data_IF_295900407221
#
_entry.id   IF_295900407221
#
_cell.length_a   1.000
_cell.length_b   1.000
_cell.length_c   1.000
_cell.angle_alpha   90.00
_cell.angle_beta   90.00
_cell.angle_gamma   90.00
#
_symmetry.space_group_name_H-M   'P 1'
#
loop_
_entity.id
_entity.type
_entity.pdbx_description
1 polymer ?
#
# COMPACT_ATOMS: atom_id res chain seq x y z
N UNK A 1 50.33 21.01 34.26
CA UNK A 1 51.49 20.69 33.29
C UNK A 1 52.40 18.58 33.79
N UNK A 2 52.80 18.21 32.99
CA UNK A 2 53.31 18.78 31.92
C UNK A 2 52.81 17.63 30.36
N UNK A 3 52.56 18.33 28.97
CA UNK A 3 53.17 18.14 28.67
C UNK A 3 53.89 16.98 27.38
N UNK A 4 53.30 17.18 25.99
CA UNK A 4 53.55 15.73 25.15
C UNK A 4 53.19 16.14 23.60
N UNK A 5 53.20 17.04 23.40
CA UNK A 5 53.39 17.46 21.91
C UNK A 5 54.34 16.49 20.84
N UNK A 6 53.45 16.05 19.20
CA UNK A 6 54.53 16.20 18.44
C UNK A 6 53.53 16.53 16.89
N UNK A 7 54.42 17.61 16.69
CA UNK A 7 54.14 18.08 15.14
C UNK A 7 54.70 17.09 13.95
N UNK A 8 54.37 17.68 13.04
CA UNK A 8 54.62 17.49 11.76
C UNK A 8 54.26 18.57 10.74
N UNK A 9 54.01 19.60 10.41
CA UNK A 9 55.38 19.70 9.55
C UNK A 9 55.33 19.37 8.33
N UNK A 10 54.93 19.95 7.06
CA UNK A 10 54.47 21.15 6.49
C UNK A 10 54.68 21.13 5.13
N UNK A 11 53.99 21.37 4.38
CA UNK A 11 54.68 22.10 2.95
C UNK A 11 54.23 21.69 1.54
N UNK A 12 54.27 22.42 0.53
CA UNK A 12 54.41 23.49 0.39
C UNK A 12 53.17 24.19 -1.20
N UNK A 13 52.73 25.49 -0.76
CA UNK A 13 52.47 26.62 -1.18
C UNK A 13 51.82 26.24 -2.77
N UNK A 14 50.87 27.22 -2.79
CA UNK A 14 50.34 27.41 -4.69
C UNK A 14 49.49 27.71 -5.13
N UNK A 15 48.32 28.23 -4.61
CA UNK A 15 46.90 28.04 -5.22
C UNK A 15 47.16 29.49 -4.83
N UNK A 16 46.89 30.80 -5.61
CA UNK A 16 46.69 31.78 -6.14
C UNK A 16 45.33 32.10 -6.06
N UNK A 17 44.68 32.66 -4.66
CA UNK A 17 43.59 33.17 -4.63
C UNK A 17 42.67 33.84 -5.77
N UNK A 18 42.31 33.66 -7.06
CA UNK A 18 41.41 34.64 -7.80
C UNK A 18 40.25 35.41 -7.09
N UNK A 19 40.27 36.56 -6.32
CA UNK A 19 39.66 37.69 -6.22
C UNK A 19 39.13 38.25 -7.44
N UNK A 20 37.69 37.89 -7.31
CA UNK A 20 36.62 38.15 -8.69
C UNK A 20 35.73 39.30 -8.15
N UNK A 21 36.20 40.20 -8.08
CA UNK A 21 35.51 41.91 -7.69
C UNK A 21 35.45 42.73 -8.20
N UNK A 22 36.33 42.73 -9.65
CA UNK A 22 36.55 43.83 -10.64
C UNK A 22 35.71 43.74 -11.84
N UNK A 23 34.66 44.07 -11.82
CA UNK A 23 33.54 44.01 -13.23
C UNK A 23 33.75 44.73 -14.69
N UNK A 24 35.10 45.11 -14.73
CA UNK A 24 35.58 45.38 -15.91
C UNK A 24 36.98 45.44 -16.45
N UNK A 25 37.07 44.18 -16.47
CA UNK A 25 38.19 43.42 -17.31
C UNK A 25 37.46 41.63 -17.58
N UNK A 26 36.53 41.71 -18.83
CA UNK A 26 35.79 41.04 -18.67
C UNK A 26 36.13 40.14 -20.05
N UNK A 27 37.52 40.73 -20.48
CA UNK A 27 38.42 40.06 -22.21
C UNK A 27 39.45 39.77 -22.17
N UNK A 28 39.39 38.84 -20.78
CA UNK A 28 40.80 37.70 -20.68
C UNK A 28 40.76 36.09 -20.12
N UNK A 29 39.41 35.86 -19.82
CA UNK A 29 39.36 34.73 -19.47
C UNK A 29 38.72 33.61 -20.44
N UNK A 30 39.24 33.71 -21.47
CA UNK A 30 39.06 32.36 -22.68
C UNK A 30 39.92 31.21 -22.39
N UNK A 31 39.47 30.06 -21.84
CA UNK A 31 40.62 28.75 -21.92
C UNK A 31 41.10 28.49 -23.29
N UNK A 32 41.96 28.62 -24.01
CA UNK A 32 42.34 27.95 -25.43
C UNK A 32 41.68 26.45 -24.81
N UNK A 33 41.15 25.93 -25.44
CA UNK A 33 41.11 24.83 -25.59
C UNK A 33 40.46 24.47 -27.56
N UNK A 34 41.83 23.86 -28.01
CA UNK A 34 41.78 23.90 -29.60
C UNK A 34 40.49 23.35 -30.25
N UNK A 35 40.25 24.05 -31.17
CA UNK A 35 39.18 24.02 -32.05
C UNK A 35 39.47 22.25 -32.17
N UNK A 36 38.62 21.02 -32.73
CA UNK A 36 38.88 20.05 -33.14
C UNK A 36 39.13 19.78 -34.67
N UNK A 37 39.75 18.99 -35.30
CA UNK A 37 40.33 18.99 -36.56
C UNK A 37 39.15 18.61 -37.02
N UNK A 38 38.95 19.35 -38.44
CA UNK A 38 37.15 18.38 -38.96
C UNK A 38 37.40 17.25 -39.42
N UNK A 39 38.29 16.12 -39.36
CA UNK A 39 38.25 14.68 -39.69
C UNK A 39 37.92 13.94 -38.72
N UNK A 40 37.80 14.02 -37.60
CA UNK A 40 37.46 12.93 -36.69
C UNK A 40 36.20 13.10 -36.86
N UNK A 41 35.17 13.59 -37.25
CA UNK A 41 33.86 13.37 -37.02
C UNK A 41 32.95 11.98 -37.57
N UNK A 42 33.81 11.88 -38.76
CA UNK A 42 33.51 10.83 -40.00
C UNK A 42 34.22 9.41 -39.62
N UNK A 43 35.16 9.63 -38.76
CA UNK A 43 35.35 8.27 -38.08
C UNK A 43 34.38 7.40 -37.20
N UNK A 44 33.53 8.41 -36.46
CA UNK A 44 32.97 8.15 -35.21
C UNK A 44 31.50 7.51 -35.86
N UNK A 45 31.40 8.38 -36.77
CA UNK A 45 29.98 7.55 -37.84
C UNK A 45 30.07 5.92 -38.56
N UNK A 46 31.30 6.01 -38.41
CA UNK A 46 31.50 4.52 -39.27
C UNK A 46 31.01 3.51 -38.39
N UNK A 47 31.35 3.94 -36.83
CA UNK A 47 31.49 3.28 -35.27
C UNK A 47 30.00 2.95 -34.37
N UNK A 48 29.45 3.44 -35.19
CA UNK A 48 28.24 3.11 -34.71
C UNK A 48 27.40 1.90 -35.24
N UNK A 49 27.23 1.42 -34.15
CA UNK A 49 26.97 -0.48 -34.36
C UNK A 49 25.69 -0.21 -34.62
N UNK A 50 25.27 -1.32 -36.12
CA UNK A 50 23.64 -1.47 -36.46
C UNK A 50 22.83 -1.73 -35.25
N UNK A 51 21.90 -0.29 -35.13
CA UNK A 51 20.73 -0.26 -34.25
C UNK A 51 19.59 -1.46 -33.88
N UNK A 52 19.97 -2.85 -34.30
CA UNK A 52 19.36 -3.90 -34.25
C UNK A 52 20.22 -5.14 -33.54
N UNK A 53 21.61 -5.33 -33.42
CA UNK A 53 22.60 -5.90 -33.06
C UNK A 53 22.90 -5.45 -31.74
N UNK A 54 23.07 -4.60 -31.33
CA UNK A 54 23.36 -3.72 -30.17
C UNK A 54 21.95 -4.49 -29.38
N UNK A 55 20.69 -3.70 -29.97
CA UNK A 55 19.54 -4.40 -29.21
C UNK A 55 19.45 -5.91 -28.69
N UNK A 56 19.93 -6.83 -29.68
CA UNK A 56 19.83 -8.30 -29.70
C UNK A 56 21.06 -8.56 -28.44
N UNK A 57 22.05 -8.03 -28.30
CA UNK A 57 22.73 -8.34 -27.21
C UNK A 57 22.43 -7.56 -25.67
N UNK A 58 22.01 -6.63 -26.12
CA UNK A 58 21.29 -5.77 -25.00
C UNK A 58 20.13 -6.93 -24.68
N UNK A 59 18.91 -7.08 -25.14
CA UNK A 59 18.70 -8.27 -24.53
C UNK A 59 18.87 -9.45 -24.54
N UNK A 60 19.60 -9.71 -25.11
CA UNK A 60 20.08 -11.11 -24.15
C UNK A 60 20.26 -11.19 -22.80
N UNK A 61 21.59 -9.89 -22.57
CA UNK A 61 21.81 -9.29 -21.42
C UNK A 61 20.74 -9.04 -20.06
N UNK A 62 19.87 -8.54 -20.86
CA UNK A 62 18.62 -8.08 -20.01
C UNK A 62 17.86 -9.47 -19.76
N UNK A 63 17.52 -10.70 -20.69
CA UNK A 63 16.60 -11.53 -20.65
C UNK A 63 17.08 -12.89 -19.77
N UNK A 64 18.65 -12.99 -20.09
CA UNK A 64 19.41 -14.57 -20.05
C UNK A 64 20.35 -14.08 -18.70
N UNK A 65 20.72 -12.75 -18.82
CA UNK A 65 21.93 -12.41 -18.17
C UNK A 65 23.54 -13.33 -18.35
N UNK A 66 24.51 -13.15 -17.85
CA UNK A 66 25.73 -14.06 -17.60
C UNK A 66 24.97 -15.43 -16.34
N UNK A 67 23.56 -15.60 -16.03
CA UNK A 67 23.56 -16.22 -14.65
C UNK A 67 23.55 -17.60 -14.96
N UNK A 68 23.87 -18.55 -14.56
CA UNK A 68 24.04 -20.06 -14.18
C UNK A 68 23.15 -20.87 -14.59
N UNK A 69 22.89 -21.75 -15.20
CA UNK A 69 21.61 -22.66 -15.43
C UNK A 69 21.26 -23.08 -14.02
N UNK A 70 22.12 -23.36 -13.65
CA UNK A 70 21.68 -24.31 -11.90
C UNK A 70 20.93 -23.03 -11.26
N UNK A 71 21.56 -21.70 -11.23
CA UNK A 71 20.73 -20.52 -10.57
C UNK A 71 19.29 -20.51 -10.75
N UNK A 72 19.28 -20.57 -12.45
CA UNK A 72 17.74 -20.55 -12.46
C UNK A 72 16.98 -21.54 -12.08
N UNK A 73 17.66 -22.64 -12.20
CA UNK A 73 16.62 -23.98 -12.25
C UNK A 73 16.34 -23.86 -10.29
N UNK A 74 17.20 -23.19 -8.98
CA UNK A 74 17.12 -23.08 -8.00
C UNK A 74 16.12 -22.04 -7.79
N UNK A 75 16.29 -20.98 -8.60
CA UNK A 75 15.12 -20.31 -8.30
C UNK A 75 13.56 -20.77 -8.53
N UNK A 76 13.39 -21.39 -9.82
CA UNK A 76 12.20 -22.04 -10.34
C UNK A 76 11.82 -23.28 -9.40
N UNK A 77 12.80 -23.67 -8.85
CA UNK A 77 12.04 -24.74 -7.66
C UNK A 77 11.90 -24.00 -5.90
N UNK A 78 12.63 -22.94 -5.82
CA UNK A 78 12.57 -22.21 -4.39
C UNK A 78 10.74 -21.80 -4.82
N UNK A 79 10.78 -21.06 -5.71
CA UNK A 79 9.22 -20.36 -6.61
C UNK A 79 8.37 -21.66 -6.65
N UNK A 80 8.32 -22.85 -6.66
CA UNK A 80 7.44 -23.58 -7.51
C UNK A 80 7.33 -24.16 -5.60
N UNK A 81 8.02 -24.35 -4.69
CA UNK A 81 7.75 -24.56 -3.28
C UNK A 81 7.17 -23.51 -2.40
N UNK A 82 7.31 -22.57 -2.96
CA UNK A 82 6.56 -21.46 -2.42
C UNK A 82 5.18 -21.09 -2.51
N UNK A 83 5.14 -21.12 -4.34
CA UNK A 83 3.67 -21.05 -4.84
C UNK A 83 2.59 -21.97 -3.95
N UNK A 84 3.35 -23.48 -3.92
CA UNK A 84 2.40 -24.36 -3.80
C UNK A 84 1.95 -24.48 -1.77
N UNK A 85 2.77 -23.64 -1.29
CA UNK A 85 2.51 -23.39 -0.04
C UNK A 85 1.60 -22.48 0.45
N UNK A 86 2.19 -20.95 -0.40
CA UNK A 86 0.88 -20.29 -0.33
C UNK A 86 -0.30 -20.51 -0.61
N UNK A 87 -0.68 -21.51 -1.76
CA UNK A 87 -1.86 -21.91 -1.77
C UNK A 87 -2.38 -23.02 -0.93
N UNK A 88 -1.37 -23.87 -0.71
CA UNK A 88 -2.26 -24.45 0.64
C UNK A 88 -2.68 -24.02 2.22
N UNK A 89 -1.81 -22.56 2.41
CA UNK A 89 -2.60 -21.88 3.17
C UNK A 89 -3.34 -20.86 2.97
N UNK A 90 -3.58 -20.42 1.55
CA UNK A 90 -4.83 -19.92 1.38
C UNK A 90 -6.26 -20.65 1.38
N UNK A 91 -6.05 -22.10 0.90
CA UNK A 91 -6.85 -23.19 1.01
C UNK A 91 -7.26 -23.32 2.28
N UNK A 92 -6.70 -23.17 3.20
CA UNK A 92 -6.56 -23.18 4.75
C UNK A 92 -7.68 -22.08 5.40
N UNK A 93 -7.11 -20.89 4.57
CA UNK A 93 -7.39 -19.51 5.51
C UNK A 93 -9.54 -19.86 4.95
N UNK A 94 -9.36 -19.74 3.79
CA UNK A 94 -10.84 -20.11 3.14
C UNK A 94 -11.75 -18.90 3.28
N UNK A 95 -12.58 -18.93 2.68
CA UNK A 95 -14.31 -17.51 2.62
C UNK A 95 -13.85 -16.12 2.76
N UNK A 96 -12.92 -15.72 3.07
CA UNK A 96 -12.62 -14.44 3.11
C UNK A 96 -12.47 -13.75 1.36
N UNK A 97 -12.72 -13.13 1.54
CA UNK A 97 -12.40 -12.18 -0.05
C UNK A 97 -11.40 -11.31 0.34
N UNK A 98 -10.51 -11.22 -0.43
CA UNK A 98 -9.33 -10.22 -0.68
C UNK A 98 -9.74 -8.92 -0.58
N UNK A 99 -11.22 -8.49 -0.68
CA UNK A 99 -11.88 -6.83 -0.41
C UNK A 99 -11.96 -6.84 1.05
N UNK A 100 -11.81 -7.92 1.55
CA UNK A 100 -12.36 -7.40 3.59
C UNK A 100 -10.89 -7.63 4.52
N UNK A 101 -9.66 -7.51 3.50
CA UNK A 101 -8.54 -7.40 4.27
C UNK A 101 -8.93 -5.63 4.86
N UNK A 102 -8.58 -5.67 6.20
CA UNK A 102 -8.07 -4.33 6.90
C UNK A 102 -6.62 -3.65 6.14
N UNK A 103 -6.74 -2.76 6.25
CA UNK A 103 -5.84 -1.37 5.46
C UNK A 103 -4.26 -2.24 5.95
N UNK A 104 -4.21 -2.10 7.61
CA UNK A 104 -3.39 -2.88 7.83
C UNK A 104 -2.48 -4.28 7.72
N UNK A 105 -3.51 -5.55 7.62
CA UNK A 105 -3.07 -6.62 7.16
C UNK A 105 -2.60 -6.35 5.54
N UNK A 106 -3.30 -5.73 4.34
CA UNK A 106 -2.84 -5.43 3.31
C UNK A 106 -1.34 -4.99 3.17
N UNK A 107 -0.89 -3.83 4.21
CA UNK A 107 0.61 -3.32 4.49
C UNK A 107 1.49 -4.66 5.13
N UNK A 108 0.69 -5.53 5.81
CA UNK A 108 2.05 -6.62 6.19
C UNK A 108 1.79 -7.58 5.08
N UNK A 109 0.90 -7.35 4.67
CA UNK A 109 1.32 -8.56 3.20
C UNK A 109 2.32 -8.39 2.09
N UNK A 110 2.28 -7.22 2.37
CA UNK A 110 3.27 -6.16 0.98
C UNK A 110 4.39 -6.52 1.75
N UNK A 111 4.45 -5.51 3.09
CA UNK A 111 6.15 -5.91 3.62
C UNK A 111 6.57 -7.26 3.50
N UNK A 112 5.99 -8.17 4.12
CA UNK A 112 6.37 -9.63 3.94
C UNK A 112 6.65 -9.69 2.43
N UNK A 113 5.77 -9.73 1.78
CA UNK A 113 6.07 -10.39 0.14
C UNK A 113 7.48 -9.67 -0.45
N UNK A 114 7.66 -8.47 0.13
CA UNK A 114 9.44 -7.72 -0.32
C UNK A 114 10.32 -8.95 0.53
N UNK A 115 10.20 -9.33 1.86
CA UNK A 115 10.91 -9.97 2.54
C UNK A 115 11.59 -12.01 1.44
N UNK A 116 10.13 -12.06 1.29
CA UNK A 116 9.58 -13.56 0.61
C UNK A 116 10.48 -13.49 -0.94
N UNK A 117 10.47 -12.42 -1.72
CA UNK A 117 11.24 -11.84 -2.72
C UNK A 117 12.55 -12.62 -3.00
N UNK A 118 13.00 -11.81 -2.09
CA UNK A 118 14.68 -11.79 -1.19
C UNK A 118 15.10 -13.55 -1.37
N UNK A 119 13.81 -13.83 -0.35
CA UNK A 119 14.36 -15.36 -0.55
C UNK A 119 14.05 -16.21 -1.64
N UNK A 120 13.44 -16.04 -2.66
CA UNK A 120 13.54 -16.44 -3.97
C UNK A 120 14.66 -16.27 -5.13
N UNK A 121 15.08 -14.67 -4.57
CA UNK A 121 16.16 -13.63 -5.46
C UNK A 121 18.19 -13.87 -4.98
N UNK A 122 17.72 -14.01 -3.32
CA UNK A 122 19.10 -14.32 -3.13
C UNK A 122 19.30 -15.54 -2.47
N UNK A 123 20.49 -17.01 -3.72
CA UNK A 123 21.21 -17.69 -2.31
C UNK A 123 21.43 -17.94 -1.16
N UNK A 124 22.00 -17.10 -0.62
CA UNK A 124 22.26 -16.67 0.65
C UNK A 124 20.95 -16.58 1.48
N UNK A 125 20.33 -16.00 1.10
CA UNK A 125 19.11 -16.23 2.25
C UNK A 125 18.14 -17.57 1.83
N UNK A 126 18.04 -17.93 3.29
CA UNK A 126 17.69 -19.47 3.34
C UNK A 126 15.70 -19.45 2.97
N UNK A 127 14.72 -20.04 2.42
CA UNK A 127 13.73 -20.51 2.10
C UNK A 127 12.97 -20.45 3.34
N UNK A 128 13.55 -21.13 4.57
CA UNK A 128 12.56 -21.57 6.00
C UNK A 128 12.35 -20.05 6.17
N UNK A 129 12.97 -19.18 6.47
CA UNK A 129 12.36 -17.89 7.63
C UNK A 129 11.26 -17.09 6.79
N UNK A 130 11.62 -17.44 5.00
CA UNK A 130 9.85 -16.47 4.52
C UNK A 130 9.36 -17.67 4.59
N UNK A 131 9.01 -18.69 4.41
CA UNK A 131 8.18 -19.84 4.72
C UNK A 131 7.56 -19.51 6.07
N UNK A 132 8.25 -19.13 7.28
CA UNK A 132 7.96 -18.97 8.72
C UNK A 132 6.87 -17.42 8.96
N UNK A 133 7.57 -16.80 8.29
CA UNK A 133 7.17 -15.28 8.43
C UNK A 133 5.86 -15.13 7.48
N UNK A 134 5.52 -15.97 6.49
CA UNK A 134 4.28 -16.22 5.85
C UNK A 134 3.22 -16.94 6.88
N UNK A 135 3.90 -17.68 7.70
CA UNK A 135 3.07 -18.77 8.51
C UNK A 135 2.39 -18.08 9.37
N UNK A 136 2.99 -17.09 10.23
CA UNK A 136 3.40 -15.95 11.37
C UNK A 136 1.78 -15.61 10.98
N UNK A 137 2.06 -15.14 9.91
CA UNK A 137 1.09 -13.81 9.70
C UNK A 137 -0.34 -14.49 9.59
N UNK A 138 -0.21 -15.25 8.30
CA UNK A 138 -1.88 -15.97 8.35
C UNK A 138 -2.20 -16.74 9.69
N UNK A 139 -1.22 -17.15 10.80
CA UNK A 139 -1.86 -17.38 11.79
C UNK A 139 -2.51 -16.26 12.48
N UNK A 140 -1.76 -15.27 12.84
CA UNK A 140 -2.02 -14.09 13.76
C UNK A 140 -3.19 -13.04 12.84
N UNK A 141 -3.52 -13.47 11.44
CA UNK A 141 -4.76 -13.03 10.91
C UNK A 141 -6.21 -13.75 11.67
N UNK A 142 -5.79 -15.11 10.97
CA UNK A 142 -6.54 -16.07 11.85
C UNK A 142 -7.13 -16.23 13.73
N UNK A 143 -5.68 -15.86 14.41
CA UNK A 143 -5.86 -15.60 15.64
C UNK A 143 -7.15 -14.07 15.63
N UNK A 144 -6.61 -12.97 15.27
CA UNK A 144 -7.43 -12.20 15.18
C UNK A 144 -9.11 -12.20 14.71
N UNK A 145 -9.09 -12.60 13.68
CA UNK A 145 -10.67 -13.32 13.56
C UNK A 145 -11.31 -14.17 14.40
N UNK A 146 -10.75 -15.57 15.16
CA UNK A 146 -11.37 -15.96 16.19
C UNK A 146 -11.36 -14.84 17.13
N UNK A 147 -10.61 -13.85 17.67
CA UNK A 147 -11.05 -12.77 18.77
C UNK A 147 -12.17 -12.15 18.43
N UNK A 148 -11.88 -12.20 17.27
CA UNK A 148 -13.18 -10.90 17.10
C UNK A 148 -15.07 -11.99 17.20
N UNK A 149 -14.77 -13.39 16.69
CA UNK A 149 -15.61 -14.33 16.78
C UNK A 149 -15.90 -14.48 18.21
N UNK A 150 -14.74 -14.17 19.02
CA UNK A 150 -15.53 -14.94 20.63
C UNK A 150 -16.05 -13.66 20.98
N UNK A 151 -15.38 -12.48 20.72
CA UNK A 151 -15.35 -11.44 21.77
C UNK A 151 -16.36 -9.96 21.14
N UNK A 152 -17.53 -10.12 21.62
CA UNK A 152 -18.44 -8.62 20.83
C UNK A 152 -17.52 -7.39 21.77
N UNK A 153 -16.86 -7.47 22.55
CA UNK A 153 -15.54 -5.83 22.72
C UNK A 153 -14.79 -6.10 21.79
N UNK A 154 -13.79 -7.03 21.46
CA UNK A 154 -13.31 -6.98 20.02
C UNK A 154 -13.78 -6.64 18.43
N UNK A 155 -15.14 -7.18 18.80
CA UNK A 155 -16.18 -6.87 17.19
C UNK A 155 -15.95 -5.58 17.42
N UNK A 156 -16.80 -4.81 18.33
CA UNK A 156 -17.01 -3.04 18.65
C UNK A 156 -15.39 -2.78 18.03
N UNK A 157 -14.53 -3.54 18.87
CA UNK A 157 -13.11 -1.91 18.76
C UNK A 157 -12.62 -2.59 17.30
N UNK A 158 -12.21 -2.90 16.60
CA UNK A 158 -12.19 -4.00 15.26
C UNK A 158 -12.35 -3.41 14.55
N UNK A 159 -13.98 -4.26 14.09
CA UNK A 159 -14.48 -3.85 13.40
C UNK A 159 -15.32 -2.67 13.30
N UNK A 160 -15.98 -2.46 14.38
CA UNK A 160 -16.60 -1.05 15.12
C UNK A 160 -18.29 -1.53 15.07
N UNK A 161 -19.17 -0.54 15.67
CA UNK A 161 -20.22 -0.60 16.07
C UNK A 161 -20.98 0.26 14.98
N UNK A 162 -22.53 -0.73 14.21
CA UNK A 162 -23.17 -0.34 13.17
C UNK A 162 -24.24 0.84 13.74
N UNK A 163 -24.58 1.96 13.51
CA UNK A 163 -24.91 3.36 13.79
C UNK A 163 -26.23 3.25 13.08
N UNK A 164 -27.31 3.54 13.58
CA UNK A 164 -28.59 4.09 13.30
C UNK A 164 -28.75 5.73 12.75
N UNK A 165 -28.69 6.21 11.49
CA UNK A 165 -28.41 7.36 11.17
C UNK A 165 -29.73 7.65 10.63
N UNK A 166 -30.75 6.91 9.98
CA UNK A 166 -32.31 7.84 9.86
C UNK A 166 -33.28 6.62 10.10
N UNK A 167 -34.47 7.30 11.02
CA UNK A 167 -35.22 6.45 11.61
C UNK A 167 -36.89 7.16 10.88
N UNK A 168 -37.61 6.78 10.07
CA UNK A 168 -38.52 7.05 9.91
C UNK A 168 -38.60 8.75 9.07
N UNK A 169 -38.06 8.73 8.34
CA UNK A 169 -37.36 9.85 7.41
C UNK A 169 -36.62 10.61 8.43
N UNK A 170 -36.61 10.64 9.82
CA UNK A 170 -35.77 11.51 10.55
C UNK A 170 -34.55 10.87 10.72
N UNK A 171 -33.44 12.16 10.78
CA UNK A 171 -31.97 12.23 10.62
C UNK A 171 -31.47 12.36 11.99
N UNK A 172 -30.63 11.45 12.30
CA UNK A 172 -30.11 11.67 13.56
C UNK A 172 -28.84 11.97 13.44
N UNK A 173 -28.26 13.54 13.42
CA UNK A 173 -27.37 14.56 13.57
C UNK A 173 -26.15 14.44 14.26
N UNK A 174 -26.33 13.65 15.24
CA UNK A 174 -25.17 13.47 16.73
C UNK A 174 -24.67 12.39 16.37
N UNK A 175 -25.65 11.34 15.87
CA UNK A 175 -24.89 9.89 14.95
C UNK A 175 -23.66 10.62 14.04
N UNK A 176 -24.11 11.09 12.83
CA UNK A 176 -23.64 11.38 11.80
C UNK A 176 -22.23 12.17 12.38
N UNK A 177 -22.23 13.50 13.22
CA UNK A 177 -20.92 13.67 13.99
C UNK A 177 -20.08 12.91 14.40
N UNK A 178 -20.38 11.99 15.23
CA UNK A 178 -19.66 10.96 15.64
C UNK A 178 -18.89 9.86 15.01
N UNK A 179 -19.50 9.93 13.47
CA UNK A 179 -18.66 8.93 12.67
C UNK A 179 -18.11 9.46 11.65
N UNK A 180 -17.62 11.27 11.85
CA UNK A 180 -17.53 11.85 10.72
C UNK A 180 -17.88 12.18 9.27
N UNK A 181 -19.13 11.58 9.06
CA UNK A 181 -19.79 11.40 7.92
C UNK A 181 -20.48 12.98 7.76
N UNK A 182 -20.63 13.65 6.70
CA UNK A 182 -21.19 14.92 6.42
C UNK A 182 -22.60 14.65 5.81
N UNK A 183 -23.53 15.86 5.86
CA UNK A 183 -24.85 15.54 5.43
C UNK A 183 -24.63 15.31 3.80
N UNK A 184 -23.78 15.21 2.98
CA UNK A 184 -23.96 15.78 1.52
C UNK A 184 -23.35 13.91 1.36
N UNK A 185 -22.42 13.48 2.23
CA UNK A 185 -22.12 12.47 1.74
C UNK A 185 -23.32 11.08 2.32
N UNK A 186 -23.95 11.50 3.03
CA UNK A 186 -24.92 10.78 3.79
C UNK A 186 -26.27 10.56 2.33
N UNK A 187 -26.49 11.84 1.91
CA UNK A 187 -27.15 11.96 0.76
C UNK A 187 -26.81 11.40 -0.42
N UNK A 188 -25.55 11.73 -0.82
CA UNK A 188 -24.77 10.62 -2.01
C UNK A 188 -25.23 9.05 -2.11
N UNK A 189 -24.76 8.78 0.10
CA UNK A 189 -24.84 7.30 -0.38
C UNK A 189 -26.59 6.84 -0.39
N UNK A 190 -27.69 8.10 -0.01
CA UNK A 190 -28.90 7.18 -0.46
C UNK A 190 -29.10 7.42 -1.61
N UNK A 191 -28.61 8.17 -2.43
CA UNK A 191 -28.97 8.36 -4.20
C UNK A 191 -28.80 6.98 -4.60
N UNK A 192 -27.34 6.52 -4.12
CA UNK A 192 -26.58 5.45 -4.83
C UNK A 192 -27.79 3.84 -4.66
N UNK A 193 -28.71 4.37 -3.17
CA UNK A 193 -29.20 3.01 -3.10
C UNK A 193 -30.98 3.05 -3.94
N UNK A 194 -30.49 4.88 -4.98
CA UNK A 194 -31.89 4.99 -5.34
C UNK A 194 -32.98 5.60 -4.58
N UNK A 195 -32.83 5.82 -3.77
CA UNK A 195 -33.81 7.24 -2.84
C UNK A 195 -33.57 8.52 -2.92
N UNK A 196 -34.78 8.76 -3.58
CA UNK A 196 -34.76 10.21 -3.60
C UNK A 196 -35.09 11.01 -2.79
N UNK A 197 -36.02 10.83 -1.69
CA UNK A 197 -36.70 11.42 -0.37
C UNK A 197 -36.12 10.77 0.52
N UNK A 198 -36.35 11.88 1.90
CA UNK A 198 -35.98 11.16 3.16
C UNK A 198 -37.15 10.55 3.96
N UNK A 199 -38.33 11.35 3.26
CA UNK A 199 -39.52 10.19 4.19
C UNK A 199 -39.73 8.73 3.44
N UNK A 200 -39.03 8.58 2.01
CA UNK A 200 -39.16 7.05 2.03
C UNK A 200 -38.02 6.04 2.60
N UNK A 201 -37.40 6.66 3.26
CA UNK A 201 -36.94 5.89 4.38
C UNK A 201 -37.09 5.61 5.70
N UNK A 202 -37.71 4.23 5.70
CA UNK A 202 -37.68 3.51 7.36
C UNK A 202 -36.92 3.49 8.31
N UNK A 203 -35.68 2.90 7.66
CA UNK A 203 -34.68 3.06 8.49
C UNK A 203 -33.06 2.82 7.56
N UNK A 204 -31.99 3.74 8.19
CA UNK A 204 -30.75 3.33 7.19
C UNK A 204 -29.99 3.35 8.72
N UNK A 205 -28.77 2.45 8.05
CA UNK A 205 -27.79 1.49 9.26
C UNK A 205 -26.90 2.63 8.50
N UNK A 206 -25.62 3.04 9.11
CA UNK A 206 -24.10 3.24 8.92
C UNK A 206 -23.51 1.84 9.44
N UNK A 207 -22.96 1.32 8.19
CA UNK A 207 -22.27 0.02 8.51
C UNK A 207 -20.78 0.63 9.22
N UNK A 208 -19.82 -0.21 9.72
CA UNK A 208 -18.48 0.23 10.33
C UNK A 208 -17.31 0.18 8.93
N UNK A 209 -17.54 -0.41 7.74
CA UNK A 209 -16.85 -0.42 6.75
C UNK A 209 -17.78 0.93 6.13
N UNK A 210 -18.40 1.70 5.97
CA UNK A 210 -18.74 2.85 6.03
C UNK A 210 -20.09 2.93 4.68
N UNK A 211 -20.15 1.37 4.38
CA UNK A 211 -21.17 1.46 3.69
C UNK A 211 -22.60 1.58 4.60
N UNK A 212 -23.80 2.50 3.41
CA UNK A 212 -25.16 1.74 4.06
C UNK A 212 -25.89 1.33 3.64
N UNK A 213 -26.67 0.68 4.76
CA UNK A 213 -28.04 -0.11 4.67
C UNK A 213 -29.39 0.65 4.88
N UNK A 214 -30.12 1.11 4.03
CA UNK A 214 -30.87 1.48 3.89
C UNK A 214 -32.41 0.69 3.78
N UNK A 215 -33.45 0.83 4.56
CA UNK A 215 -35.13 0.07 4.21
C UNK A 215 -35.97 1.13 4.12
N UNK A 216 -36.49 1.20 3.11
CA UNK A 216 -38.09 2.25 2.36
C UNK A 216 -39.14 1.41 3.02
N UNK A 217 -39.83 2.17 3.03
CA UNK A 217 -41.81 1.93 3.15
C UNK A 217 -42.06 1.27 2.30
N UNK A 218 -41.51 0.67 1.13
CA UNK A 218 -42.51 0.28 0.26
C UNK A 218 -41.90 -1.52 -0.25
N UNK A 219 -41.33 -1.85 0.96
CA UNK A 219 -40.57 -3.40 0.53
C UNK A 219 -41.73 -4.93 1.35
N UNK A 220 -41.89 -5.20 -0.39
CA UNK A 220 -43.22 -6.66 0.08
C UNK A 220 -42.80 -7.76 1.35
N UNK A 221 -41.32 -7.26 1.72
CA UNK A 221 -41.03 -8.17 3.13
C UNK A 221 -40.59 -7.34 3.95
N UNK A 222 -41.29 -6.67 4.28
CA UNK A 222 -41.03 -5.49 5.72
C UNK A 222 -40.51 -6.46 6.74
N UNK A 223 -41.55 -7.09 7.55
CA UNK A 223 -41.27 -7.81 8.56
C UNK A 223 -39.68 -8.67 8.83
N UNK A 224 -39.58 -9.27 7.52
CA UNK A 224 -38.13 -10.34 7.43
C UNK A 224 -37.05 -9.31 7.40
N UNK A 225 -36.77 -8.15 6.79
CA UNK A 225 -36.18 -7.24 6.32
C UNK A 225 -35.44 -6.58 7.78
N UNK A 226 -36.98 -5.94 8.84
CA UNK A 226 -36.59 -5.88 10.11
C UNK A 226 -35.87 -6.36 10.92
N UNK A 227 -35.94 -7.85 10.30
CA UNK A 227 -35.33 -9.24 11.29
C UNK A 227 -33.52 -8.64 10.84
N UNK A 228 -33.31 -8.64 9.71
CA UNK A 228 -31.98 -8.31 9.83
C UNK A 228 -31.09 -6.85 9.97
N UNK A 229 -32.11 -5.95 9.87
CA UNK A 229 -31.83 -4.52 10.60
C UNK A 229 -32.33 -4.47 12.10
N UNK A 230 -32.11 -5.63 12.58
CA UNK A 230 -32.17 -5.75 14.27
C UNK A 230 -30.86 -6.11 14.55
N UNK A 231 -29.63 -5.50 14.43
CA UNK A 231 -28.43 -6.14 15.13
C UNK A 231 -28.51 -6.73 16.44
N UNK A 232 -27.79 -7.71 16.69
CA UNK A 232 -27.75 -7.91 18.01
C UNK A 232 -27.11 -7.06 18.70
N UNK A 233 -26.46 -5.89 18.23
CA UNK A 233 -25.43 -4.75 18.65
C UNK A 233 -26.41 -3.18 18.85
N UNK A 234 -27.12 -3.30 18.30
CA UNK A 234 -28.13 -2.33 18.87
C UNK A 234 -29.05 -2.30 19.81
N UNK A 235 -29.23 -1.82 21.09
CA UNK A 235 -29.91 -1.75 22.31
C UNK A 235 -31.13 -1.14 21.97
N UNK A 236 -32.17 -1.72 22.40
CA UNK A 236 -33.87 -1.63 21.82
C UNK A 236 -34.11 -0.24 22.32
N UNK A 237 -33.59 0.27 23.19
CA UNK A 237 -33.72 1.97 23.36
C UNK A 237 -33.02 2.92 22.41
N UNK A 238 -32.58 2.57 21.57
CA UNK A 238 -31.79 2.98 20.40
C UNK A 238 -32.55 3.03 19.29
N UNK A 239 -33.17 2.50 18.73
CA UNK A 239 -34.30 2.31 18.00
C UNK A 239 -35.38 2.84 17.99
N UNK A 240 -36.02 3.22 19.18
CA UNK A 240 -36.89 4.16 19.96
C UNK A 240 -36.48 5.49 19.45
N UNK A 241 -37.22 6.34 18.75
CA UNK A 241 -37.20 7.64 19.37
C UNK A 241 -37.13 8.58 20.90
N UNK A 242 -36.41 9.23 21.51
CA UNK A 242 -36.61 9.46 22.80
C UNK A 242 -38.19 10.40 22.97
N UNK A 243 -38.89 10.23 23.74
CA UNK A 243 -40.20 10.01 24.33
C UNK A 243 -40.21 11.83 24.40
N UNK A 244 -41.01 12.58 23.06
CA UNK A 244 -40.90 13.96 22.96
C UNK A 244 -41.42 14.58 24.13
#
# INVERSE_FOLDING_TARGET
MPRGLRRRSGGPTGGRKTDCSDLSAWAFCIPHRGAPEPHSWLEDLVSLPSRSRAMLEDLHRIFLGDQSPAFLAEVLFRTVIVYFYTLALMRWIGGRSVAQLSIVEFLLVIAIGSAVGDSLFYPDVPLIPAMLAILLVVLFNKAVDQMILRSDRMTRVLEGEPQIVVTDGRLHHDRLRSQGISMSELFMKLRDKGVTDLSEVHLAVLEPNGMLSVLTHGRKDQAQALALFHPPAVSHDRITPPPA
#
